data_IF_588702570623
#
_entry.id   IF_588702570623
#
_cell.length_a   1.000
_cell.length_b   1.000
_cell.length_c   1.000
_cell.angle_alpha   90.00
_cell.angle_beta   90.00
_cell.angle_gamma   90.00
#
_symmetry.space_group_name_H-M   'P 1'
#
loop_
_entity.id
_entity.type
_entity.pdbx_description
1 polymer ?
#
# COMPACT_ATOMS: atom_id res chain seq x y z
N UNK A 1 -2.86 12.69 7.41
CA UNK A 1 -3.37 13.75 7.27
C UNK A 1 -2.57 14.77 5.80
N UNK A 2 -1.19 14.99 6.01
CA UNK A 2 -0.12 15.46 5.12
C UNK A 2 0.36 14.12 4.13
N UNK A 3 0.39 13.22 4.08
CA UNK A 3 0.50 11.91 3.51
C UNK A 3 -0.66 12.07 2.72
N UNK A 4 -1.66 11.80 3.11
CA UNK A 4 -3.00 11.91 1.98
C UNK A 4 -3.04 12.89 1.00
N UNK A 5 -2.87 14.05 1.21
CA UNK A 5 -2.49 15.38 0.52
C UNK A 5 -1.68 14.92 -0.31
N UNK A 6 -0.36 14.38 0.35
CA UNK A 6 0.68 14.42 -1.10
C UNK A 6 0.33 13.15 -1.95
N UNK A 7 -0.30 11.82 -1.56
CA UNK A 7 -0.75 10.95 -2.56
C UNK A 7 -1.99 11.42 -3.62
N UNK A 8 -2.57 12.63 -3.38
CA UNK A 8 -4.02 13.20 -3.97
C UNK A 8 -3.41 14.07 -4.98
N UNK A 9 -2.54 15.20 -4.22
CA UNK A 9 -2.14 16.28 -4.98
C UNK A 9 -0.62 15.84 -5.83
N UNK A 10 0.17 14.93 -5.47
CA UNK A 10 1.10 14.47 -6.48
C UNK A 10 1.29 14.14 -7.79
N UNK A 11 0.28 13.22 -7.83
CA UNK A 11 -0.20 12.54 -9.14
C UNK A 11 -0.44 13.60 -10.28
N UNK A 12 -1.92 14.57 -9.65
CA UNK A 12 -2.00 16.03 -10.30
C UNK A 12 -1.30 16.92 -11.11
N UNK A 13 0.01 17.55 -9.75
CA UNK A 13 0.65 17.87 -10.20
C UNK A 13 1.89 17.08 -10.95
N UNK A 14 2.35 16.23 -11.10
CA UNK A 14 3.13 15.42 -11.57
C UNK A 14 2.24 14.96 -13.17
N UNK A 15 1.04 14.79 -13.45
CA UNK A 15 0.48 15.26 -14.43
C UNK A 15 0.48 16.49 -15.51
N UNK A 16 -0.23 17.65 -14.65
CA UNK A 16 0.05 18.87 -15.07
C UNK A 16 1.56 18.81 -15.79
N UNK A 17 2.60 19.01 -14.96
CA UNK A 17 4.09 19.07 -14.95
C UNK A 17 4.60 18.73 -15.98
N UNK A 18 3.96 17.29 -16.47
CA UNK A 18 4.21 16.99 -17.86
C UNK A 18 4.40 17.18 -19.24
N UNK A 19 2.69 18.16 -18.97
CA UNK A 19 2.77 18.80 -20.27
C UNK A 19 3.99 19.86 -20.44
N UNK A 20 4.74 20.45 -19.49
CA UNK A 20 5.81 20.92 -20.03
C UNK A 20 7.51 20.63 -20.08
N UNK A 21 7.16 19.21 -20.21
CA UNK A 21 8.21 18.13 -20.82
C UNK A 21 8.72 17.60 -19.52
N UNK A 22 9.36 16.15 -19.59
CA UNK A 22 9.68 15.09 -19.09
C UNK A 22 10.62 15.34 -17.77
N UNK A 23 11.26 16.58 -18.10
CA UNK A 23 12.28 16.83 -17.01
C UNK A 23 11.89 17.85 -16.07
N UNK A 24 10.92 18.73 -16.24
CA UNK A 24 10.29 19.41 -15.65
C UNK A 24 9.56 19.22 -14.22
N UNK A 25 8.66 17.62 -14.62
CA UNK A 25 8.42 17.21 -12.70
C UNK A 25 9.41 16.37 -11.99
N UNK A 26 10.34 16.05 -12.59
CA UNK A 26 11.83 15.71 -11.88
C UNK A 26 12.76 16.96 -10.99
N UNK A 27 12.86 17.82 -11.91
CA UNK A 27 13.06 19.05 -11.30
C UNK A 27 12.11 19.78 -9.43
N UNK A 28 10.99 19.83 -10.11
CA UNK A 28 10.07 20.74 -8.86
C UNK A 28 10.45 19.26 -7.80
N UNK A 29 9.86 18.05 -7.94
CA UNK A 29 10.22 16.53 -7.09
C UNK A 29 11.62 17.02 -6.13
N UNK A 30 12.35 17.47 -7.40
CA UNK A 30 13.82 17.57 -6.25
C UNK A 30 14.04 18.78 -5.14
N UNK A 31 13.10 20.36 -6.27
CA UNK A 31 13.14 21.27 -5.09
C UNK A 31 12.25 20.97 -4.27
N UNK A 32 11.08 20.49 -4.32
CA UNK A 32 9.78 20.07 -3.39
C UNK A 32 11.07 18.98 -2.14
N UNK A 33 11.54 17.88 -2.50
CA UNK A 33 12.40 17.37 -1.49
C UNK A 33 13.09 18.35 -0.77
N UNK A 34 14.19 19.11 -1.47
CA UNK A 34 15.11 19.81 -0.91
C UNK A 34 14.57 21.38 -0.03
N UNK A 35 13.35 21.78 -0.04
CA UNK A 35 12.41 22.73 0.58
C UNK A 35 12.42 21.70 1.97
N UNK A 36 11.74 20.61 1.76
CA UNK A 36 10.93 19.98 2.93
C UNK A 36 12.66 19.19 3.70
N UNK A 37 13.70 19.13 2.96
CA UNK A 37 14.99 18.63 4.12
C UNK A 37 14.95 20.38 4.77
N UNK A 38 15.08 21.16 4.23
CA UNK A 38 15.65 22.26 5.07
C UNK A 38 14.38 22.30 6.41
N UNK A 39 13.74 22.38 5.42
CA UNK A 39 12.24 22.23 6.88
C UNK A 39 12.41 21.38 8.02
N UNK A 40 12.73 20.20 7.88
CA UNK A 40 13.15 19.84 8.49
C UNK A 40 14.13 19.89 9.48
N UNK A 41 15.05 20.28 8.84
CA UNK A 41 16.65 19.95 9.82
C UNK A 41 16.39 21.25 10.21
N UNK A 42 15.19 22.66 9.70
CA UNK A 42 15.50 24.05 10.50
C UNK A 42 14.60 24.35 11.93
N UNK A 43 13.66 23.03 11.75
CA UNK A 43 12.82 22.17 12.94
C UNK A 43 13.52 21.51 13.75
N UNK A 44 14.46 20.63 13.27
CA UNK A 44 14.88 19.99 14.36
C UNK A 44 16.01 20.52 14.99
N UNK A 45 16.95 21.26 14.31
CA UNK A 45 17.99 21.79 14.58
C UNK A 45 18.35 22.41 16.12
N UNK A 46 16.68 23.32 16.06
CA UNK A 46 16.39 23.91 17.63
C UNK A 46 15.72 22.17 18.90
N UNK A 47 15.46 21.65 18.69
CA UNK A 47 15.23 20.68 19.01
C UNK A 47 15.57 19.22 19.75
N UNK A 48 17.51 19.44 19.45
CA UNK A 48 17.92 18.29 20.54
C UNK A 48 17.82 19.12 21.48
N UNK A 49 17.99 19.90 22.53
CA UNK A 49 17.78 19.93 23.81
C UNK A 49 16.85 19.53 24.92
N UNK A 50 15.21 19.25 23.85
CA UNK A 50 14.13 18.95 23.85
C UNK A 50 14.16 17.46 24.56
N UNK A 51 14.96 16.76 23.46
CA UNK A 51 14.63 15.36 23.11
C UNK A 51 15.68 14.15 24.17
N UNK A 52 16.37 14.93 25.25
CA UNK A 52 16.99 14.59 26.16
C UNK A 52 15.95 14.41 27.54
N UNK A 53 14.90 14.63 27.58
CA UNK A 53 14.28 14.50 28.94
C UNK A 53 13.62 13.78 29.46
N UNK A 54 13.59 12.08 28.50
CA UNK A 54 12.89 11.44 28.24
C UNK A 54 13.70 9.73 28.42
N UNK A 55 14.23 9.12 29.23
CA UNK A 55 15.16 7.96 29.07
C UNK A 55 14.69 7.19 27.68
N UNK A 56 15.19 6.73 26.75
CA UNK A 56 14.89 5.87 25.48
C UNK A 56 14.24 4.56 25.34
N UNK A 57 13.58 4.57 25.38
CA UNK A 57 12.32 3.39 25.83
C UNK A 57 13.02 1.96 25.15
N UNK A 58 13.06 1.01 25.75
CA UNK A 58 13.81 -0.33 25.35
C UNK A 58 12.75 -0.40 23.85
N UNK A 59 14.22 -1.20 23.34
CA UNK A 59 13.62 -1.48 21.83
C UNK A 59 12.42 -3.05 21.99
N UNK A 60 11.98 -3.10 21.59
CA UNK A 60 11.07 -4.54 21.76
C UNK A 60 12.16 -5.58 20.17
N UNK A 61 12.30 -6.88 20.98
CA UNK A 61 13.31 -7.91 19.95
C UNK A 61 12.49 -8.33 18.37
N UNK A 62 12.94 -7.93 17.96
CA UNK A 62 12.55 -8.35 16.47
C UNK A 62 12.11 -10.02 16.44
N UNK A 63 13.47 -10.54 17.52
CA UNK A 63 13.16 -12.48 17.51
C UNK A 63 11.55 -12.32 18.45
N UNK A 64 10.97 -12.12 19.40
CA UNK A 64 9.84 -11.80 20.16
C UNK A 64 8.74 -11.41 19.02
N UNK A 65 9.05 -10.59 18.12
CA UNK A 65 7.71 -9.92 17.23
C UNK A 65 7.65 -11.20 16.56
N UNK A 66 8.62 -11.52 15.87
CA UNK A 66 8.52 -12.89 14.87
C UNK A 66 7.79 -14.18 15.18
N UNK A 67 7.58 -14.48 16.57
CA UNK A 67 7.09 -15.42 16.95
C UNK A 67 6.02 -15.29 17.44
N UNK A 68 5.33 -14.35 17.46
CA UNK A 68 4.09 -13.90 17.39
C UNK A 68 3.22 -14.18 16.10
N UNK A 69 2.16 -14.94 16.27
CA UNK A 69 1.01 -15.43 15.40
C UNK A 69 0.56 -14.11 14.17
N UNK A 70 0.10 -13.13 15.05
CA UNK A 70 -0.39 -12.25 14.80
C UNK A 70 0.13 -11.40 13.81
N UNK A 71 1.53 -10.88 14.29
CA UNK A 71 2.70 -10.44 13.94
C UNK A 71 3.13 -10.92 12.30
N UNK A 72 3.88 -12.32 12.41
CA UNK A 72 3.28 -13.10 11.04
C UNK A 72 2.75 -12.52 10.15
N UNK A 73 1.16 -12.29 10.32
CA UNK A 73 0.04 -12.26 9.79
C UNK A 73 0.45 -11.20 9.19
N UNK A 74 0.48 -10.22 9.69
CA UNK A 74 0.75 -8.60 9.67
C UNK A 74 1.87 -9.03 8.42
N UNK A 75 2.91 -9.78 8.33
CA UNK A 75 3.93 -9.67 7.84
C UNK A 75 3.65 -9.96 6.20
N UNK A 76 2.60 -11.11 6.44
CA UNK A 76 2.35 -11.31 5.44
C UNK A 76 1.33 -10.71 4.17
N UNK A 77 0.39 -10.15 5.07
CA UNK A 77 -0.31 -8.90 4.73
C UNK A 77 0.40 -7.78 4.24
N UNK A 78 1.48 -7.11 4.78
CA UNK A 78 1.87 -6.08 4.24
C UNK A 78 2.79 -6.57 2.71
N UNK A 79 2.97 -8.11 2.68
CA UNK A 79 3.96 -8.37 1.49
C UNK A 79 2.56 -8.37 0.34
N UNK A 80 1.78 -8.77 0.60
CA UNK A 80 0.49 -9.45 -0.40
C UNK A 80 0.25 -8.37 -0.66
N UNK A 81 0.18 -6.49 0.37
CA UNK A 81 -0.20 -5.22 0.29
C UNK A 81 0.33 -4.61 -0.99
N UNK A 82 2.28 -4.96 -0.77
CA UNK A 82 3.24 -4.39 -1.82
C UNK A 82 3.31 -5.04 -2.91
N UNK A 83 2.55 -6.08 -3.11
CA UNK A 83 3.02 -7.30 -4.11
C UNK A 83 0.95 -6.31 -4.83
N UNK A 84 0.21 -6.80 -4.65
CA UNK A 84 -0.65 -6.26 -5.80
C UNK A 84 -1.05 -4.68 -5.87
N UNK A 85 -1.25 -4.25 -4.84
CA UNK A 85 -1.48 -2.31 -5.25
C UNK A 85 0.17 -1.85 -5.62
N UNK A 86 1.03 -1.68 -5.61
CA UNK A 86 2.14 -1.27 -5.97
C UNK A 86 3.41 -2.30 -7.03
N UNK A 87 3.31 -3.45 -6.64
CA UNK A 87 4.16 -4.23 -7.80
C UNK A 87 3.32 -4.40 -9.08
N UNK A 88 2.01 -5.03 -8.97
CA UNK A 88 0.91 -5.45 -10.17
C UNK A 88 0.65 -4.25 -10.72
N UNK A 89 -0.16 -3.39 -10.12
CA UNK A 89 -0.93 -2.08 -10.63
C UNK A 89 0.11 -1.18 -11.02
N UNK A 90 1.47 -0.94 -11.02
CA UNK A 90 2.45 -0.02 -11.64
C UNK A 90 2.97 -0.65 -12.65
N UNK A 91 3.29 -1.78 -12.74
CA UNK A 91 3.34 -2.55 -13.85
C UNK A 91 2.89 -3.18 -15.03
N UNK A 92 2.28 -4.00 -14.60
CA UNK A 92 1.45 -4.51 -15.18
C UNK A 92 -0.01 -4.14 -15.71
N UNK A 93 -0.49 -2.98 -15.02
CA UNK A 93 -2.20 -2.67 -15.48
C UNK A 93 -1.74 -1.77 -16.48
N UNK A 94 -0.93 -0.68 -16.69
CA UNK A 94 -0.55 -0.57 -17.79
C UNK A 94 -0.23 -0.85 -18.98
N UNK A 95 0.42 -2.37 -19.02
CA UNK A 95 1.27 -3.08 -19.91
C UNK A 95 -0.10 -4.09 -20.58
N UNK A 96 -1.11 -4.43 -19.78
CA UNK A 96 -2.56 -4.97 -19.76
C UNK A 96 -3.12 -3.51 -20.52
N UNK A 97 -3.39 -2.40 -20.17
CA UNK A 97 -3.97 -1.41 -20.77
C UNK A 97 -4.02 -1.04 -22.44
N UNK A 98 -2.28 -0.85 -22.94
CA UNK A 98 -1.67 -1.04 -23.84
C UNK A 98 -2.17 -1.75 -24.80
N UNK A 99 -1.97 -2.94 -24.20
CA UNK A 99 -2.05 -4.43 -25.20
C UNK A 99 -3.79 -4.35 -25.19
N UNK A 100 -4.81 -4.08 -24.68
CA UNK A 100 -6.51 -4.33 -24.75
C UNK A 100 -6.91 -3.01 -25.56
N UNK A 101 -6.47 -1.82 -24.99
CA UNK A 101 -7.37 -1.03 -25.63
C UNK A 101 -6.73 -0.06 -26.54
N UNK A 102 -7.54 0.80 -27.40
CA UNK A 102 -6.93 1.36 -28.64
C UNK A 102 -6.37 2.62 -28.10
N UNK A 103 -6.74 2.64 -26.80
CA UNK A 103 -5.85 4.47 -25.94
C UNK A 103 -5.75 4.08 -24.68
N UNK A 104 -4.65 2.80 -24.54
CA UNK A 104 -4.32 1.86 -23.42
C UNK A 104 -3.59 2.84 -22.38
N UNK A 105 -2.84 3.73 -22.56
CA UNK A 105 -1.96 4.68 -21.92
C UNK A 105 -3.20 6.10 -21.04
N UNK A 106 -3.93 6.22 -21.56
CA UNK A 106 -5.10 6.76 -21.16
C UNK A 106 -5.61 6.29 -20.21
N UNK A 107 -6.19 4.93 -20.31
CA UNK A 107 -6.68 4.16 -19.83
C UNK A 107 -6.21 3.61 -18.83
N UNK A 108 -4.83 3.40 -18.64
CA UNK A 108 -4.08 2.71 -17.67
C UNK A 108 -4.28 4.27 -16.23
N UNK A 109 -3.75 5.27 -16.76
CA UNK A 109 -4.17 6.64 -16.33
C UNK A 109 -5.08 6.78 -15.57
N UNK A 110 -6.44 6.53 -16.11
CA UNK A 110 -7.63 6.77 -15.42
C UNK A 110 -7.99 5.44 -14.65
N UNK A 111 -7.31 4.49 -14.53
CA UNK A 111 -7.34 3.11 -13.92
C UNK A 111 -6.88 3.34 -12.51
N UNK A 112 -5.44 3.91 -12.81
CA UNK A 112 -4.71 3.96 -11.64
C UNK A 112 -5.33 5.28 -10.82
N UNK A 113 -6.17 6.33 -11.56
CA UNK A 113 -6.90 7.32 -10.81
C UNK A 113 -7.99 7.30 -9.98
N UNK A 114 -8.73 6.09 -10.59
CA UNK A 114 -10.09 5.37 -10.10
C UNK A 114 -9.72 4.54 -9.00
N UNK A 115 -8.66 3.89 -8.78
CA UNK A 115 -8.12 3.49 -7.86
C UNK A 115 -7.70 4.14 -6.49
N UNK A 116 -7.15 5.06 -7.05
CA UNK A 116 -6.84 6.11 -5.91
C UNK A 116 -7.58 7.08 -5.11
N UNK A 117 -8.81 7.57 -6.16
CA UNK A 117 -9.87 7.63 -5.48
C UNK A 117 -10.44 6.91 -4.58
N UNK A 118 -10.98 5.69 -5.07
CA UNK A 118 -11.63 4.30 -4.26
C UNK A 118 -10.35 4.39 -2.98
N UNK A 119 -9.59 4.51 -2.93
CA UNK A 119 -8.00 4.37 -1.64
C UNK A 119 -8.66 5.21 -0.45
N UNK A 120 -8.49 6.71 -1.64
CA UNK A 120 -8.65 8.06 -0.81
C UNK A 120 -9.71 8.16 0.29
N UNK A 121 -11.25 7.56 -0.77
CA UNK A 121 -12.52 7.85 0.27
C UNK A 121 -12.85 6.69 1.26
N UNK A 122 -11.83 5.69 1.31
CA UNK A 122 -11.56 4.93 2.39
C UNK A 122 -10.97 4.85 3.18
N UNK A 123 -9.84 6.15 3.11
CA UNK A 123 -9.08 6.39 4.01
C UNK A 123 -9.60 7.15 5.07
N UNK A 124 -10.65 7.79 4.38
CA UNK A 124 -11.30 8.99 5.57
C UNK A 124 -12.37 7.84 6.34
N UNK A 125 -12.43 6.64 6.74
CA UNK A 125 -13.34 6.17 7.16
C UNK A 125 -12.60 4.97 7.82
N UNK A 126 -11.60 4.36 7.17
CA UNK A 126 -10.80 3.28 7.98
C UNK A 126 -10.52 3.39 9.17
N UNK A 127 -9.68 4.39 9.48
CA UNK A 127 -9.42 4.22 10.73
C UNK A 127 -10.91 4.59 12.07
N UNK A 128 -11.42 4.93 12.03
CA UNK A 128 -12.50 4.74 12.51
C UNK A 128 -13.14 3.46 12.91
N UNK A 129 -13.48 2.88 11.40
CA UNK A 129 -13.39 1.38 11.02
C UNK A 129 -12.86 0.72 12.11
N UNK A 130 -11.22 0.69 11.63
CA UNK A 130 -10.54 -0.05 12.27
C UNK A 130 -11.14 -0.10 14.11
N UNK A 131 -11.19 0.82 14.75
CA UNK A 131 -11.14 1.25 16.18
C UNK A 131 -12.61 0.95 16.47
N UNK A 132 -14.20 1.02 15.71
CA UNK A 132 -14.98 0.03 16.15
C UNK A 132 -15.14 -0.87 16.08
N UNK A 133 -14.53 -1.66 14.97
CA UNK A 133 -15.02 -3.13 14.22
C UNK A 133 -13.77 -4.01 14.75
N UNK A 134 -12.61 -3.79 14.88
CA UNK A 134 -11.11 -4.47 15.17
C UNK A 134 -10.28 -4.01 13.90
N UNK A 135 -9.16 -4.85 13.94
CA UNK A 135 -7.95 -4.09 13.35
C UNK A 135 -7.94 -5.56 11.93
N UNK A 136 -8.39 -6.72 12.81
CA UNK A 136 -8.27 -8.00 11.96
C UNK A 136 -9.34 -8.39 11.00
N UNK A 137 -10.67 -7.69 11.00
CA UNK A 137 -11.75 -7.88 9.94
C UNK A 137 -11.37 -7.16 9.16
N UNK A 138 -10.79 -5.98 9.64
CA UNK A 138 -10.62 -4.57 8.23
C UNK A 138 -9.29 -5.46 7.31
N UNK A 139 -8.81 -5.94 8.18
CA UNK A 139 -7.36 -6.39 6.97
C UNK A 139 -7.82 -7.86 6.18
N UNK A 140 -8.55 -8.54 6.73
CA UNK A 140 -9.61 -9.52 5.72
C UNK A 140 -10.32 -8.68 4.86
N UNK A 141 -11.21 -7.94 5.59
CA UNK A 141 -11.98 -7.40 4.21
C UNK A 141 -11.54 -6.64 2.74
N UNK A 142 -10.84 -6.15 3.76
CA UNK A 142 -9.47 -5.05 2.59
C UNK A 142 -8.96 -6.06 1.63
N UNK A 143 -8.21 -7.34 1.92
CA UNK A 143 -7.60 -7.87 1.10
C UNK A 143 -8.63 -8.99 0.66
N UNK A 144 -9.40 -9.41 0.64
CA UNK A 144 -10.86 -9.82 -0.11
C UNK A 144 -11.37 -9.18 -1.07
N UNK A 145 -11.44 -7.90 -0.77
CA UNK A 145 -12.40 -6.97 -2.14
C UNK A 145 -10.70 -6.65 -2.63
N UNK A 146 -9.33 -6.35 -2.62
CA UNK A 146 -8.23 -6.25 -3.36
C UNK A 146 -7.94 -7.37 -4.55
N UNK A 147 -8.02 -8.62 -3.67
CA UNK A 147 -7.89 -9.91 -4.73
C UNK A 147 -8.86 -10.10 -5.26
N UNK A 148 -10.40 -9.87 -5.44
CA UNK A 148 -11.56 -10.20 -5.93
C UNK A 148 -11.31 -9.09 -7.08
N UNK A 149 -11.34 -7.92 -6.70
CA UNK A 149 -11.70 -7.05 -8.22
C UNK A 149 -10.35 -6.94 -8.58
N UNK A 150 -8.79 -7.24 -8.17
CA UNK A 150 -7.63 -6.90 -9.31
C UNK A 150 -7.45 -8.42 -9.75
N UNK A 151 -7.83 -9.25 -9.19
CA UNK A 151 -8.08 -10.81 -9.79
C UNK A 151 -9.20 -10.79 -11.07
N UNK A 152 -10.28 -10.00 -11.00
CA UNK A 152 -11.45 -9.94 -12.23
C UNK A 152 -10.70 -8.86 -13.17
N UNK A 153 -10.14 -8.52 -13.07
CA UNK A 153 -9.30 -6.81 -13.89
C UNK A 153 -8.83 -7.41 -15.63
N UNK A 154 -8.49 -8.78 -15.70
CA UNK A 154 -7.86 -9.44 -16.46
C UNK A 154 -9.53 -9.84 -17.65
N UNK A 155 -10.66 -9.60 -16.58
CA UNK A 155 -11.50 -9.56 -17.75
C UNK A 155 -12.31 -9.03 -17.86
N UNK A 156 -11.50 -8.21 -18.10
CA UNK A 156 -12.25 -6.22 -18.61
C UNK A 156 -12.26 -5.86 -19.74
N UNK A 157 -13.57 -6.46 -20.75
CA UNK A 157 -13.48 -5.76 -21.58
C UNK A 157 -13.69 -4.61 -22.23
N UNK A 158 -13.31 -3.88 -21.45
CA UNK A 158 -13.71 -2.36 -21.85
C UNK A 158 -13.28 -1.26 -20.77
N UNK A 159 -12.93 0.04 -20.96
CA UNK A 159 -12.60 1.07 -20.29
C UNK A 159 -13.40 1.10 -18.66
N UNK A 160 -14.33 1.05 -19.26
CA UNK A 160 -15.64 1.46 -18.26
C UNK A 160 -14.96 0.19 -16.90
N UNK A 161 -15.49 -0.89 -16.99
CA UNK A 161 -15.29 -1.95 -16.11
C UNK A 161 -14.20 -2.35 -15.46
N UNK A 162 -13.20 -1.68 -16.23
CA UNK A 162 -11.10 -1.53 -15.29
C UNK A 162 -11.52 -0.50 -14.82
N UNK A 163 -12.19 0.95 -15.06
CA UNK A 163 -12.53 1.67 -14.23
C UNK A 163 -12.78 1.56 -12.77
N UNK A 164 -14.36 0.59 -13.14
CA UNK A 164 -14.69 0.26 -12.33
C UNK A 164 -14.21 -0.89 -11.13
N UNK A 165 -13.64 -1.68 -11.57
CA UNK A 165 -12.73 -2.83 -10.75
C UNK A 165 -11.91 -2.02 -10.04
N UNK A 166 -10.55 -1.41 -10.42
CA UNK A 166 -9.82 -0.39 -10.32
C UNK A 166 -10.10 0.70 -8.93
N UNK A 167 -11.06 0.98 -9.04
CA UNK A 167 -11.51 1.73 -8.00
C UNK A 167 -12.16 0.86 -6.72
N UNK A 168 -12.90 -0.62 -7.06
CA UNK A 168 -13.30 -1.04 -5.95
C UNK A 168 -11.76 -1.85 -5.09
N UNK A 169 -11.09 -2.28 -6.20
CA UNK A 169 -9.58 -2.94 -5.52
C UNK A 169 -8.85 -1.41 -4.58
N UNK A 170 -9.11 -0.59 -4.95
CA UNK A 170 -9.10 1.21 -4.84
C UNK A 170 -9.39 0.38 -2.66
N UNK A 171 -10.57 0.67 -3.02
CA UNK A 171 -11.23 0.39 -1.46
C UNK A 171 -10.70 -0.20 -0.78
N UNK A 172 -10.69 -1.63 -1.24
CA UNK A 172 -9.58 -2.50 -0.31
C UNK A 172 -8.22 -2.28 -0.22
N UNK A 173 -7.72 -1.97 -0.70
CA UNK A 173 -6.14 -1.13 -0.05
C UNK A 173 -6.65 -0.12 1.07
N UNK A 174 -7.38 0.77 0.60
CA UNK A 174 -7.81 1.99 1.76
C UNK A 174 -7.95 1.16 3.16
N UNK A 175 -9.04 0.10 3.16
CA UNK A 175 -9.49 -0.93 4.38
C UNK A 175 -7.81 -0.83 5.06
N UNK A 176 -7.08 -1.51 4.50
CA UNK A 176 -5.64 -2.75 4.55
C UNK A 176 -5.09 -1.20 5.32
N UNK A 177 -4.35 -0.14 5.36
CA UNK A 177 -2.92 0.26 5.27
C UNK A 177 -3.46 0.65 6.64
N UNK A 178 -4.20 1.97 7.46
CA UNK A 178 -4.70 2.25 8.37
C UNK A 178 -4.59 0.96 9.30
N UNK A 179 -5.63 -0.10 9.17
CA UNK A 179 -5.63 -1.39 9.84
C UNK A 179 -4.28 -1.90 10.34
N UNK A 180 -3.55 -2.07 9.27
CA UNK A 180 -1.99 -3.22 9.68
C UNK A 180 -1.34 -1.82 10.36
N UNK A 181 -1.24 -0.46 9.99
CA UNK A 181 -0.58 0.27 11.21
C UNK A 181 -0.88 0.36 12.05
N UNK A 182 -2.21 0.56 12.29
CA UNK A 182 -2.60 0.11 13.88
C UNK A 182 -2.07 -0.94 14.43
N UNK A 183 -2.55 -2.17 14.34
CA UNK A 183 -2.42 -3.57 14.41
C UNK A 183 -0.42 -3.59 14.60
N UNK A 184 0.03 -2.62 13.96
CA UNK A 184 1.50 -2.65 13.83
C UNK A 184 1.81 -1.72 15.17
N UNK A 185 0.91 -0.82 15.82
CA UNK A 185 1.51 -0.28 16.76
C UNK A 185 0.66 -0.57 17.58
N UNK A 186 -0.32 -1.97 18.01
CA UNK A 186 -0.73 -2.15 19.07
C UNK A 186 0.53 -3.66 19.22
N UNK A 187 1.04 -4.09 18.56
CA UNK A 187 1.96 -4.94 18.75
C UNK A 187 3.24 -4.89 19.44
N UNK A 188 3.99 -3.20 18.99
CA UNK A 188 4.47 -2.47 19.35
C UNK A 188 4.51 -2.21 21.27
N UNK A 189 3.10 -1.51 20.91
CA UNK A 189 2.83 -1.18 22.72
C UNK A 189 3.26 0.08 22.35
N UNK A 190 2.83 1.33 23.88
CA UNK A 190 3.24 2.19 24.13
C UNK A 190 4.61 2.54 24.55
N UNK A 191 5.40 1.46 25.52
CA UNK A 191 6.34 1.30 26.35
C UNK A 191 8.12 0.67 25.89
N UNK A 192 7.76 0.45 24.45
CA UNK A 192 8.77 0.05 23.76
C UNK A 192 9.09 0.93 22.91
N UNK A 193 10.19 1.22 22.07
CA UNK A 193 10.56 1.36 20.29
C UNK A 193 10.96 0.05 19.62
N UNK A 194 9.78 0.26 18.95
CA UNK A 194 9.56 -0.39 17.45
C UNK A 194 9.80 -0.49 16.39
N UNK A 195 11.63 0.33 16.31
CA UNK A 195 12.37 0.20 15.27
C UNK A 195 12.37 -0.61 14.01
N UNK A 196 13.03 -1.36 15.11
CA UNK A 196 13.50 -3.12 14.22
C UNK A 196 12.01 -3.98 13.17
N UNK A 197 10.60 -3.49 14.49
CA UNK A 197 9.68 -4.02 14.08
C UNK A 197 8.99 -3.64 13.05
N UNK A 198 8.91 -2.32 13.01
CA UNK A 198 8.58 -1.57 12.07
C UNK A 198 9.27 -1.34 11.01
N UNK A 199 10.62 -1.30 10.96
CA UNK A 199 11.41 -1.57 9.68
C UNK A 199 11.49 -3.10 8.82
N UNK A 200 11.50 -4.03 9.32
CA UNK A 200 10.90 -5.56 9.26
C UNK A 200 9.43 -5.30 8.13
N UNK A 201 8.37 -5.01 9.11
CA UNK A 201 7.11 -4.72 8.68
C UNK A 201 7.24 -3.99 6.79
N UNK A 202 8.10 -2.76 7.00
CA UNK A 202 8.16 -2.23 5.73
C UNK A 202 8.91 -3.12 4.35
N UNK A 203 10.04 -3.76 5.14
CA UNK A 203 11.16 -4.80 3.97
C UNK A 203 10.01 -5.85 3.49
N UNK A 204 8.87 -6.56 4.54
CA UNK A 204 8.47 -7.21 3.74
C UNK A 204 7.50 -6.90 2.96
N UNK A 205 6.69 -5.46 2.76
CA UNK A 205 5.93 -4.59 2.30
C UNK A 205 6.95 -4.47 0.58
N UNK A 206 8.02 -3.72 0.70
CA UNK A 206 8.78 -3.57 -0.16
C UNK A 206 9.27 -4.54 -1.15
N UNK A 207 9.79 -5.97 -0.73
CA UNK A 207 9.78 -7.20 -1.13
C UNK A 207 8.44 -7.59 -2.04
N UNK A 208 7.42 -7.19 -1.41
CA UNK A 208 6.02 -7.52 -2.39
C UNK A 208 6.24 -6.86 -3.69
N UNK A 209 6.40 -5.10 -3.45
CA UNK A 209 6.34 -4.40 -4.88
C UNK A 209 7.47 -4.63 -5.35
N UNK A 210 8.96 -5.18 -5.22
CA UNK A 210 9.78 -5.73 -5.80
C UNK A 210 9.73 -6.98 -6.70
N UNK A 211 9.33 -7.90 -6.03
CA UNK A 211 9.36 -9.34 -6.49
C UNK A 211 8.02 -9.54 -7.47
N UNK A 212 6.74 -8.74 -7.24
CA UNK A 212 5.63 -8.74 -7.73
C UNK A 212 5.61 -8.12 -9.69
N UNK A 213 6.53 -7.38 -9.74
CA UNK A 213 6.99 -6.98 -11.65
C UNK A 213 7.42 -8.07 -12.39
N UNK A 214 8.17 -8.72 -11.33
CA UNK A 214 9.19 -9.62 -11.71
C UNK A 214 8.45 -10.99 -12.31
N UNK A 215 7.49 -11.25 -11.42
CA UNK A 215 7.15 -12.83 -11.29
C UNK A 215 5.76 -12.66 -12.46
N UNK A 216 5.00 -11.50 -11.74
CA UNK A 216 3.88 -11.40 -12.88
C UNK A 216 4.08 -10.90 -14.19
N UNK A 217 5.20 -10.32 -14.42
CA UNK A 217 5.53 -10.19 -15.71
C UNK A 217 5.91 -11.35 -16.81
N UNK A 218 6.79 -12.11 -15.96
CA UNK A 218 6.44 -13.38 -16.30
C UNK A 218 5.74 -14.27 -16.82
N UNK A 219 5.04 -14.18 -16.12
CA UNK A 219 3.25 -14.95 -15.77
C UNK A 219 2.44 -14.43 -17.34
N UNK A 220 2.59 -13.17 -17.18
CA UNK A 220 1.61 -12.37 -18.21
C UNK A 220 2.13 -12.56 -19.71
N UNK A 221 3.50 -12.58 -19.53
CA UNK A 221 4.24 -12.98 -20.77
C UNK A 221 4.12 -14.33 -21.56
N UNK A 222 3.70 -15.47 -20.30
CA UNK A 222 4.02 -16.92 -20.68
C UNK A 222 2.83 -17.54 -20.77
N UNK A 223 1.44 -16.94 -20.15
CA UNK A 223 0.07 -17.20 -19.92
C UNK A 223 -1.06 -16.03 -20.09
N UNK A 224 -1.10 -15.07 -20.43
CA UNK A 224 -1.11 -14.00 -20.20
C UNK A 224 -1.51 -13.01 -19.05
N UNK A 225 -2.15 -11.98 -19.53
CA UNK A 225 -2.45 -10.93 -18.65
C UNK A 225 -3.44 -11.83 -17.18
N UNK A 226 -4.48 -12.44 -17.86
CA UNK A 226 -5.68 -13.05 -17.04
C UNK A 226 -5.47 -13.61 -16.16
N UNK A 227 -4.37 -14.69 -16.40
CA UNK A 227 -3.27 -15.44 -15.30
C UNK A 227 -2.80 -15.12 -14.33
N UNK A 228 -2.33 -13.76 -14.66
CA UNK A 228 -1.16 -12.48 -14.22
C UNK A 228 -2.12 -11.98 -13.18
N UNK A 229 -3.35 -11.64 -13.55
CA UNK A 229 -3.95 -10.83 -12.69
C UNK A 229 -4.91 -11.97 -11.66
N UNK A 230 -4.80 -13.33 -11.84
CA UNK A 230 -5.21 -14.54 -10.64
C UNK A 230 -4.29 -14.69 -9.68
N UNK A 231 -3.20 -14.82 -10.52
CA UNK A 231 -1.73 -15.16 -9.76
C UNK A 231 -1.79 -14.01 -8.50
N UNK A 232 -1.82 -12.74 -8.99
CA UNK A 232 -1.95 -11.51 -7.73
C UNK A 232 -3.05 -11.91 -7.22
N UNK A 233 -4.14 -11.90 -7.24
CA UNK A 233 -5.17 -12.45 -6.20
C UNK A 233 -4.33 -13.51 -5.61
N UNK A 234 -4.24 -14.50 -5.75
CA UNK A 234 -3.77 -15.84 -5.40
C UNK A 234 -2.71 -15.48 -3.80
N UNK A 235 -1.88 -14.67 -4.45
CA UNK A 235 -1.10 -13.74 -3.12
C UNK A 235 -1.79 -13.48 -1.73
N UNK A 236 -2.51 -12.53 -2.18
CA UNK A 236 -3.77 -11.85 -1.31
C UNK A 236 -4.91 -13.12 -0.27
N UNK A 237 -4.82 -14.12 -1.00
CA UNK A 237 -5.97 -15.28 -0.77
C UNK A 237 -5.34 -15.58 0.15
N UNK A 238 -3.65 -16.16 -0.05
CA UNK A 238 -2.87 -16.58 0.77
C UNK A 238 -2.92 -16.15 1.86
N UNK A 239 -2.69 -14.52 1.69
CA UNK A 239 -2.61 -13.94 2.94
C UNK A 239 -3.86 -14.06 4.18
N UNK A 240 -5.09 -13.77 3.40
CA UNK A 240 -5.93 -14.22 4.12
C UNK A 240 -6.63 -15.46 5.19
N UNK A 241 -5.76 -16.90 3.88
CA UNK A 241 -5.59 -17.82 4.88
C UNK A 241 -4.59 -17.53 6.34
N UNK A 242 -3.53 -17.09 6.14
CA UNK A 242 -3.00 -16.81 7.06
C UNK A 242 -3.48 -15.81 8.48
N UNK A 243 -4.18 -15.06 8.03
CA UNK A 243 -4.83 -14.24 8.97
C UNK A 243 -5.86 -15.15 9.77
N UNK A 244 -6.61 -15.70 8.84
CA UNK A 244 -7.77 -16.36 9.61
C UNK A 244 -7.15 -17.85 10.53
N UNK A 245 -5.91 -18.24 10.05
CA UNK A 245 -5.34 -19.79 10.71
C UNK A 245 -4.54 -18.67 12.08
N UNK A 246 -4.05 -17.86 11.77
CA UNK A 246 -2.93 -17.42 12.81
C UNK A 246 -3.02 -16.24 13.50
N UNK A 247 -3.56 -15.24 12.56
CA UNK A 247 -3.76 -14.21 13.10
C UNK A 247 -4.80 -13.85 14.24
N UNK A 248 -4.65 -12.85 15.65
CA UNK A 248 -5.74 -12.73 16.55
C UNK A 248 -6.03 -11.52 16.51
N UNK A 249 -7.09 -10.75 16.34
CA UNK A 249 -7.30 -9.16 17.17
C UNK A 249 -6.21 -9.04 18.18
N UNK A 250 -6.02 -7.28 17.54
CA UNK A 250 -4.63 -6.73 18.08
C UNK A 250 -5.65 -5.11 19.19
N UNK A 251 -6.62 -5.51 18.65
CA UNK A 251 -7.55 -4.00 19.70
C UNK A 251 -7.88 -4.88 21.01
N UNK A 252 -7.36 -4.25 22.16
CA UNK A 252 -7.39 -4.48 23.69
C UNK A 252 -9.39 -4.00 23.57
N UNK A 253 -9.83 -4.75 24.11
CA UNK A 253 -11.80 -4.88 24.06
C UNK A 253 -11.43 -3.79 25.41
#
# INVERSE_FOLDING_TARGET
>A
SAFLLGNIIGPIIGAALSFLGFRIPFAVYGLMVGVAAVFVWAATHNSQGRAQLSPPLPPMQLSSALRMPTYQSLLSSAFAHGWVNFGTRVSILPLFAAAVFANGGAAAGFALTAFAFGTAVTLQFSGRLADKHGRKPLIVAGLITTAVFTGSMGLATGVVPLLVLSALAGVGSGLIGPAQQASLADIIGNNRSGGKVLSTFQMAQDAGQIFAPIVVGLLAQAFGFGVAFVACAGIAVASIGVWLTRGTETKET
#
